data_IF_340158189234
#
_entry.id   IF_340158189234
#
_cell.length_a   1.000
_cell.length_b   1.000
_cell.length_c   1.000
_cell.angle_alpha   90.00
_cell.angle_beta   90.00
_cell.angle_gamma   90.00
#
_symmetry.space_group_name_H-M   'P 1'
#
loop_
_entity.id
_entity.type
_entity.pdbx_description
1 polymer ?
#
# COMPACT_ATOMS: atom_id res chain seq x y z
N UNK A 1 -27.70 -2.29 35.40
CA UNK A 1 -26.91 -3.43 34.67
C UNK A 1 -26.91 -3.57 33.51
N UNK A 2 -28.61 -3.73 33.26
CA UNK A 2 -29.16 -3.79 31.45
C UNK A 2 -29.16 -2.70 30.92
N UNK A 3 -28.95 -1.68 30.83
CA UNK A 3 -29.15 -0.34 30.44
C UNK A 3 -27.67 0.14 30.46
N UNK A 4 -27.11 -0.14 30.77
CA UNK A 4 -25.56 0.60 30.88
C UNK A 4 -24.97 -0.48 29.69
N UNK A 5 -25.22 -1.96 29.51
CA UNK A 5 -24.93 -2.95 28.79
C UNK A 5 -25.48 -2.33 27.39
N UNK A 6 -26.77 -2.12 27.34
CA UNK A 6 -27.27 -1.36 26.39
C UNK A 6 -26.64 0.06 25.63
N UNK A 7 -26.51 0.69 25.92
CA UNK A 7 -25.65 2.11 25.95
C UNK A 7 -24.28 1.71 25.64
N UNK A 8 -23.89 0.46 26.07
CA UNK A 8 -22.47 0.15 25.32
C UNK A 8 -22.32 -0.54 24.36
N UNK A 9 -23.33 -1.87 24.35
CA UNK A 9 -23.43 -2.29 23.18
C UNK A 9 -24.46 -1.19 21.73
N UNK A 10 -24.65 -0.02 21.90
CA UNK A 10 -24.72 0.89 21.47
C UNK A 10 -23.78 1.70 20.58
N UNK A 11 -22.88 2.30 21.53
CA UNK A 11 -21.69 2.86 21.38
C UNK A 11 -20.73 1.77 20.70
N UNK A 12 -20.52 0.78 20.64
CA UNK A 12 -19.99 -0.43 19.88
C UNK A 12 -20.44 -0.23 18.94
N UNK A 13 -21.22 0.34 18.44
CA UNK A 13 -22.38 0.22 16.93
C UNK A 13 -21.94 2.07 16.46
N UNK A 14 -21.56 2.77 17.07
CA UNK A 14 -21.60 4.23 16.63
C UNK A 14 -20.05 4.25 16.29
N UNK A 15 -20.41 5.46 15.08
CA UNK A 15 -19.24 6.44 14.37
C UNK A 15 -18.32 7.07 15.30
N UNK A 16 -18.53 7.30 16.35
CA UNK A 16 -17.32 7.60 17.02
C UNK A 16 -17.31 6.66 18.55
N UNK A 17 -16.79 6.07 18.89
CA UNK A 17 -16.70 5.24 19.90
C UNK A 17 -16.12 6.15 21.10
N UNK A 18 -16.80 6.02 22.08
CA UNK A 18 -16.77 7.09 23.77
C UNK A 18 -15.33 6.02 24.19
N UNK A 19 -14.41 6.42 23.83
CA UNK A 19 -13.15 5.48 23.87
C UNK A 19 -12.77 5.64 26.23
N UNK A 20 -13.01 6.14 26.31
CA UNK A 20 -13.21 6.18 27.79
C UNK A 20 -14.08 4.98 28.46
N UNK A 21 -15.46 4.92 28.00
CA UNK A 21 -16.30 3.70 28.33
C UNK A 21 -15.81 2.88 27.32
N UNK A 22 -14.77 2.48 26.71
CA UNK A 22 -14.58 1.63 25.87
C UNK A 22 -13.29 0.47 27.00
N UNK A 23 -12.27 1.86 27.53
CA UNK A 23 -11.25 1.73 27.97
C UNK A 23 -11.64 0.94 29.41
N UNK A 24 -12.49 1.42 30.04
CA UNK A 24 -12.78 1.33 31.53
C UNK A 24 -13.59 -0.09 31.42
N UNK A 25 -14.47 -0.33 30.31
CA UNK A 25 -14.69 -1.80 30.49
C UNK A 25 -13.93 -2.92 30.25
N UNK A 26 -13.05 -2.63 29.21
CA UNK A 26 -11.64 -3.24 28.92
C UNK A 26 -10.90 -3.75 29.95
N UNK A 27 -11.21 -2.59 30.83
CA UNK A 27 -10.43 -2.59 32.53
C UNK A 27 -10.66 -3.80 33.57
N UNK A 28 -12.09 -3.90 33.11
CA UNK A 28 -12.69 -4.47 34.29
C UNK A 28 -13.10 -5.73 33.64
N UNK A 29 -13.19 -6.05 32.24
CA UNK A 29 -13.34 -7.19 31.47
C UNK A 29 -11.90 -8.15 32.04
N UNK A 30 -10.93 -6.90 31.92
CA UNK A 30 -9.24 -7.51 32.00
C UNK A 30 -9.14 -8.26 33.67
N UNK A 31 -9.75 -7.73 34.49
CA UNK A 31 -9.34 -7.78 35.80
C UNK A 31 -10.14 -8.57 36.29
N UNK A 32 -11.66 -9.02 35.97
CA UNK A 32 -12.68 -10.44 35.95
C UNK A 32 -11.44 -11.25 35.54
N UNK A 33 -11.12 -11.43 34.25
CA UNK A 33 -10.03 -12.46 33.42
C UNK A 33 -8.87 -12.63 34.83
N UNK A 34 -8.42 -11.72 35.07
CA UNK A 34 -7.18 -12.36 35.96
C UNK A 34 -8.10 -12.40 37.75
N UNK A 35 -9.10 -12.73 38.00
CA UNK A 35 -9.55 -13.16 39.23
C UNK A 35 -10.15 -14.17 38.74
N UNK A 36 -10.56 -14.71 37.42
CA UNK A 36 -10.91 -15.97 37.31
C UNK A 36 -10.09 -17.53 36.70
N UNK A 37 -9.23 -16.29 36.38
CA UNK A 37 -8.26 -17.30 35.90
C UNK A 37 -8.67 -18.20 34.55
N UNK A 38 -8.42 -19.47 34.38
CA UNK A 38 -8.48 -20.13 33.22
C UNK A 38 -10.03 -20.23 32.89
N UNK A 39 -10.98 -20.02 33.72
CA UNK A 39 -12.11 -20.35 33.05
C UNK A 39 -13.14 -18.57 32.74
N UNK A 40 -11.93 -17.62 32.67
CA UNK A 40 -11.80 -16.27 32.79
C UNK A 40 -11.94 -15.74 30.75
N UNK A 41 -11.77 -16.87 30.26
CA UNK A 41 -11.33 -16.96 28.48
C UNK A 41 -12.16 -15.85 27.99
N UNK A 42 -13.34 -16.13 28.12
CA UNK A 42 -14.35 -14.86 27.36
C UNK A 42 -14.03 -13.53 27.97
N UNK A 43 -13.73 -13.42 29.34
CA UNK A 43 -13.34 -12.27 29.33
C UNK A 43 -12.31 -11.76 29.24
N UNK A 44 -11.49 -12.07 28.61
CA UNK A 44 -9.98 -11.78 27.47
C UNK A 44 -10.44 -11.67 26.76
N UNK A 45 -11.00 -12.26 25.91
CA UNK A 45 -11.44 -12.00 24.36
C UNK A 45 -12.18 -10.92 24.35
N UNK A 46 -12.90 -10.47 25.38
CA UNK A 46 -13.72 -9.06 25.41
C UNK A 46 -12.59 -8.10 25.57
N UNK A 47 -12.17 -8.52 26.44
CA UNK A 47 -11.00 -7.25 27.09
C UNK A 47 -10.26 -6.89 25.80
N UNK A 48 -9.60 -7.55 25.06
CA UNK A 48 -8.99 -7.81 24.01
C UNK A 48 -9.21 -6.76 22.97
N UNK A 49 -10.94 -7.31 22.61
CA UNK A 49 -11.57 -6.63 21.32
C UNK A 49 -11.78 -5.32 21.90
N UNK A 50 -12.05 -4.68 23.07
CA UNK A 50 -12.32 -3.06 23.82
C UNK A 50 -10.86 -2.92 22.99
N UNK A 51 -9.54 -2.93 23.77
CA UNK A 51 -8.71 -2.64 23.63
C UNK A 51 -7.85 -2.34 22.53
N UNK A 52 -8.43 -3.10 21.62
CA UNK A 52 -8.12 -2.99 20.03
C UNK A 52 -8.49 -1.71 19.45
N UNK A 53 -9.72 -1.47 19.75
CA UNK A 53 -10.78 -0.33 19.87
C UNK A 53 -10.24 1.11 20.56
N UNK A 54 -9.56 0.97 21.95
CA UNK A 54 -8.94 1.51 22.02
C UNK A 54 -7.60 2.09 21.45
N UNK A 55 -7.06 1.55 21.08
CA UNK A 55 -6.16 1.35 20.36
C UNK A 55 -6.02 2.21 19.23
N UNK A 56 -7.21 2.01 18.16
CA UNK A 56 -7.32 2.75 17.36
C UNK A 56 -7.99 4.54 17.23
N UNK A 57 -8.81 4.29 18.17
CA UNK A 57 -9.61 5.38 18.06
C UNK A 57 -8.93 6.34 19.47
N UNK A 58 -8.42 6.29 20.02
CA UNK A 58 -7.59 7.27 21.19
C UNK A 58 -6.33 6.53 21.78
N UNK A 59 -5.78 7.45 22.69
CA UNK A 59 -4.50 7.46 23.37
C UNK A 59 -4.43 6.84 24.52
N UNK A 60 -5.32 6.21 25.10
CA UNK A 60 -5.22 5.33 26.51
C UNK A 60 -3.69 4.62 26.48
N UNK A 61 -3.62 4.63 27.60
CA UNK A 61 -2.36 4.25 28.49
C UNK A 61 -2.73 2.21 28.49
N UNK A 62 -2.30 1.53 26.99
CA UNK A 62 -2.48 -0.02 26.85
C UNK A 62 -1.74 -0.53 27.71
N UNK A 63 -2.06 -1.44 28.79
CA UNK A 63 -1.40 -2.71 29.11
C UNK A 63 -0.30 -2.95 28.41
N UNK A 64 1.20 -2.72 28.80
CA UNK A 64 2.11 -3.67 27.54
C UNK A 64 2.15 -5.16 27.31
N UNK A 65 1.80 -5.42 28.13
CA UNK A 65 1.98 -6.74 28.18
C UNK A 65 0.98 -7.79 27.35
N UNK A 66 -0.30 -7.00 26.73
CA UNK A 66 -1.28 -7.38 26.05
C UNK A 66 -1.29 -6.76 24.25
N UNK A 67 -0.41 -6.44 24.21
CA UNK A 67 0.07 -5.50 22.72
C UNK A 67 -0.12 -6.71 21.62
N UNK A 68 0.62 -7.82 21.83
CA UNK A 68 1.12 -9.08 20.81
C UNK A 68 -0.35 -9.51 20.65
N UNK A 69 -0.89 -9.75 21.33
CA UNK A 69 -2.34 -10.32 21.35
C UNK A 69 -3.20 -8.86 20.95
N UNK A 70 -3.81 -7.74 21.20
CA UNK A 70 -4.33 -7.00 20.55
C UNK A 70 -4.16 -6.45 18.99
N UNK A 71 -2.73 -6.20 18.70
CA UNK A 71 -2.21 -5.43 17.32
C UNK A 71 -2.99 -6.48 16.33
N UNK A 72 -3.11 -7.71 15.91
CA UNK A 72 -3.64 -8.27 14.97
C UNK A 72 -5.45 -7.73 14.94
N UNK A 73 -5.92 -8.02 16.26
CA UNK A 73 -7.00 -7.68 16.01
C UNK A 73 -7.06 -6.32 15.81
N UNK A 74 -6.27 -4.95 15.90
CA UNK A 74 -6.78 -4.01 15.67
C UNK A 74 -6.11 -3.99 14.25
N UNK A 75 -5.80 -4.14 13.73
CA UNK A 75 -4.79 -4.44 12.19
C UNK A 75 -6.47 -4.56 11.30
N UNK A 76 -6.68 -5.56 11.67
CA UNK A 76 -8.43 -5.91 11.35
C UNK A 76 -9.12 -4.63 11.04
N UNK A 77 -9.46 -4.38 12.50
CA UNK A 77 -10.41 -3.06 12.41
C UNK A 77 -9.88 -1.84 11.58
N UNK A 78 -8.32 -1.76 11.69
CA UNK A 78 -8.18 -0.49 10.83
C UNK A 78 -8.10 -0.47 9.04
N UNK A 79 -7.80 -2.05 8.69
CA UNK A 79 -8.66 -2.43 7.93
C UNK A 79 -10.07 -2.23 6.96
N UNK A 80 -10.59 -2.11 7.78
CA UNK A 80 -12.43 -1.67 8.13
C UNK A 80 -12.54 -0.71 7.94
N UNK A 81 -11.77 0.18 8.67
CA UNK A 81 -12.03 1.87 8.38
C UNK A 81 -11.16 2.14 7.30
N UNK A 82 -10.32 1.84 6.42
CA UNK A 82 -9.66 2.14 4.87
C UNK A 82 -10.77 1.78 4.14
N UNK A 83 -11.48 0.36 4.31
CA UNK A 83 -12.50 -0.13 3.43
C UNK A 83 -13.72 0.69 3.43
N UNK A 84 -14.33 1.24 4.30
CA UNK A 84 -15.38 2.19 4.67
C UNK A 84 -14.67 3.45 3.68
N UNK A 85 -13.55 3.93 4.32
CA UNK A 85 -13.09 5.46 3.35
C UNK A 85 -13.37 4.98 2.04
N UNK A 86 -13.36 4.05 1.37
CA UNK A 86 -13.50 3.83 0.13
C UNK A 86 -15.15 3.38 -0.49
N UNK A 87 -15.80 3.03 0.22
CA UNK A 87 -17.02 2.56 0.13
C UNK A 87 -18.22 3.55 0.51
N UNK A 88 -18.02 4.28 1.56
CA UNK A 88 -19.12 4.84 2.14
C UNK A 88 -19.59 5.74 1.13
N UNK A 89 -20.62 6.08 1.41
CA UNK A 89 -21.27 7.87 1.02
C UNK A 89 -20.91 8.84 1.53
N UNK A 90 -20.46 8.13 2.98
CA UNK A 90 -19.96 9.83 3.79
C UNK A 90 -18.87 8.36 4.78
N UNK A 91 -17.65 8.81 4.07
CA UNK A 91 -16.25 8.09 4.59
C UNK A 91 -15.91 8.90 5.69
N UNK A 92 -14.94 8.15 6.76
CA UNK A 92 -14.94 8.63 8.02
C UNK A 92 -13.71 9.82 7.68
N UNK A 93 -13.29 10.46 8.21
CA UNK A 93 -12.17 11.80 8.09
C UNK A 93 -11.32 11.02 8.23
N UNK A 94 -9.91 11.60 7.09
CA UNK A 94 -9.07 10.77 6.59
C UNK A 94 -8.21 11.27 7.61
N UNK A 95 -7.86 11.84 8.63
CA UNK A 95 -7.03 12.27 9.40
C UNK A 95 -7.20 10.87 10.46
N UNK A 96 -8.55 10.39 10.66
CA UNK A 96 -8.61 9.46 11.39
C UNK A 96 -8.25 8.52 11.15
N UNK A 97 -8.55 7.65 10.05
CA UNK A 97 -7.64 6.31 9.38
C UNK A 97 -5.98 6.74 9.57
N UNK A 98 -5.25 7.53 9.45
CA UNK A 98 -3.95 7.87 9.28
C UNK A 98 -3.50 7.89 10.71
N UNK A 99 -4.25 8.61 11.25
CA UNK A 99 -4.26 8.60 13.69
C UNK A 99 -4.27 6.93 13.71
N UNK A 100 -4.98 5.80 13.19
CA UNK A 100 -5.19 4.67 13.79
C UNK A 100 -3.64 3.95 13.35
N UNK A 101 -3.65 3.85 11.74
CA UNK A 101 -2.37 3.73 11.43
C UNK A 101 -1.08 3.75 12.29
N UNK A 102 -0.85 5.10 12.08
CA UNK A 102 0.38 5.57 13.31
C UNK A 102 0.53 5.22 14.74
N UNK A 103 -0.80 4.82 15.35
CA UNK A 103 -0.81 4.45 16.58
C UNK A 103 -0.63 3.28 16.48
N UNK A 104 -0.59 1.72 15.79
CA UNK A 104 -0.61 0.82 15.15
C UNK A 104 1.12 0.57 14.75
N UNK A 105 1.52 1.70 14.31
CA UNK A 105 3.28 1.89 14.20
C UNK A 105 4.26 1.82 15.29
N UNK A 106 3.47 2.80 16.13
CA UNK A 106 3.90 3.32 17.24
C UNK A 106 4.37 2.16 18.18
N UNK A 107 3.13 1.05 18.11
CA UNK A 107 3.33 0.24 18.88
C UNK A 107 4.42 -1.13 18.00
N UNK A 108 4.29 -1.02 16.95
CA UNK A 108 4.85 -2.30 16.30
C UNK A 108 6.66 -1.86 15.99
N UNK A 109 7.16 -2.42 16.70
CA UNK A 109 8.84 -2.42 16.85
C UNK A 109 9.16 -3.50 15.71
N UNK A 110 10.56 -3.14 15.02
CA UNK A 110 10.88 -4.18 14.24
C UNK A 110 11.06 -5.92 14.34
N UNK A 111 10.65 -6.78 15.57
CA UNK A 111 10.59 -7.70 16.23
C UNK A 111 8.74 -7.85 15.77
N UNK A 112 8.10 -7.39 15.23
CA UNK A 112 6.89 -7.47 14.80
C UNK A 112 6.78 -8.03 13.56
N UNK A 113 6.24 -9.37 13.35
CA UNK A 113 6.01 -9.96 11.95
C UNK A 113 4.93 -8.80 10.92
N UNK A 114 4.20 -8.13 11.72
CA UNK A 114 3.29 -6.89 11.41
C UNK A 114 3.52 -5.66 10.81
N UNK A 115 4.74 -5.43 10.94
CA UNK A 115 5.57 -4.28 11.03
C UNK A 115 5.16 -3.59 9.67
N UNK A 116 5.52 -4.54 8.38
CA UNK A 116 5.62 -4.40 7.26
C UNK A 116 3.98 -4.09 6.73
N UNK A 117 3.31 -4.82 7.20
CA UNK A 117 1.87 -4.75 6.64
C UNK A 117 1.22 -3.15 7.15
N UNK A 118 1.60 -2.82 8.42
CA UNK A 118 1.35 -1.88 9.13
C UNK A 118 1.76 -1.05 8.45
N UNK A 119 2.75 -0.36 8.02
CA UNK A 119 3.52 0.69 7.54
C UNK A 119 3.08 0.99 5.69
N UNK A 120 2.68 -0.32 5.13
CA UNK A 120 2.29 -0.51 3.60
C UNK A 120 0.83 -0.36 3.86
N UNK A 121 0.00 -0.31 4.43
CA UNK A 121 -1.45 0.05 5.16
C UNK A 121 -1.49 1.96 5.69
N UNK A 122 -0.10 2.17 6.08
CA UNK A 122 -0.11 3.21 6.89
C UNK A 122 -0.28 4.55 5.40
N UNK A 123 0.82 3.78 4.23
CA UNK A 123 0.78 4.75 3.13
C UNK A 123 -0.38 4.97 2.57
N UNK A 124 -1.34 3.96 1.96
CA UNK A 124 -2.72 3.97 1.76
C UNK A 124 -3.68 4.75 2.36
N UNK A 125 -3.53 4.63 3.74
CA UNK A 125 -4.16 6.22 5.01
C UNK A 125 -3.59 7.72 4.30
N UNK A 126 -2.36 7.54 3.90
CA UNK A 126 -1.48 8.79 3.61
C UNK A 126 -1.88 8.74 2.19
N UNK A 127 -2.30 8.51 1.39
CA UNK A 127 -2.52 8.44 -0.07
C UNK A 127 -3.51 9.01 -0.25
N UNK A 128 -4.46 8.38 0.78
CA UNK A 128 -6.49 8.47 0.82
C UNK A 128 -6.13 10.24 1.28
N UNK A 129 -5.28 10.70 2.47
CA UNK A 129 -5.96 11.64 2.95
C UNK A 129 -5.33 13.02 1.93
N UNK A 130 -3.93 12.59 1.52
CA UNK A 130 -3.47 13.08 0.32
C UNK A 130 -4.27 13.30 -1.44
N UNK A 131 -5.20 12.60 -1.27
CA UNK A 131 -6.29 12.59 -2.26
C UNK A 131 -6.85 13.76 -2.30
N UNK A 132 -7.60 14.19 -0.82
CA UNK A 132 -8.42 14.99 -0.73
C UNK A 132 -7.92 16.23 0.08
N UNK A 133 -6.54 16.42 0.40
CA UNK A 133 -5.75 17.60 0.92
C UNK A 133 -4.87 17.73 -0.38
N UNK A 134 -4.40 17.61 -1.15
CA UNK A 134 -2.92 17.23 -2.09
C UNK A 134 -1.73 18.03 -1.02
N UNK A 135 -2.13 17.75 0.00
CA UNK A 135 -0.88 18.00 1.19
C UNK A 135 0.02 17.25 0.78
N UNK A 136 1.31 17.51 0.32
CA UNK A 136 2.59 16.49 -0.34
C UNK A 136 3.45 16.14 0.75
N UNK A 137 3.06 16.84 2.23
CA UNK A 137 3.80 16.39 2.91
C UNK A 137 3.32 14.67 3.61
N UNK A 138 2.17 14.46 2.96
CA UNK A 138 1.48 12.83 3.05
C UNK A 138 2.39 12.34 2.24
N UNK A 139 2.16 13.01 1.03
CA UNK A 139 2.82 11.85 -0.37
C UNK A 139 4.56 11.71 0.34
N UNK A 140 5.13 12.96 0.97
CA UNK A 140 6.77 12.06 1.94
C UNK A 140 6.50 11.27 2.57
N UNK A 141 5.54 11.30 3.14
CA UNK A 141 5.67 10.43 4.90
C UNK A 141 4.57 9.36 4.02
N UNK A 142 4.19 8.92 3.15
CA UNK A 142 3.82 7.73 2.20
C UNK A 142 4.79 7.02 1.80
N UNK A 143 6.14 7.90 1.02
CA UNK A 143 7.14 6.91 0.65
C UNK A 143 8.09 6.66 1.65
N UNK A 144 7.86 7.45 2.92
CA UNK A 144 8.43 6.76 3.89
C UNK A 144 8.21 5.73 4.30
N UNK A 145 7.02 5.19 4.62
CA UNK A 145 6.07 4.34 4.99
C UNK A 145 6.34 3.12 4.49
N UNK A 146 6.76 3.12 3.04
CA UNK A 146 6.33 2.30 2.03
C UNK A 146 8.04 1.54 2.31
N UNK A 147 9.00 2.76 2.01
CA UNK A 147 10.69 2.03 2.00
C UNK A 147 10.85 1.64 3.11
N UNK A 148 10.09 1.90 4.53
CA UNK A 148 10.37 0.84 5.80
C UNK A 148 9.36 -0.40 5.65
N UNK A 149 8.47 -0.20 5.16
CA UNK A 149 7.70 -1.95 4.67
C UNK A 149 8.74 -2.44 4.01
N UNK A 150 9.13 -1.97 2.97
CA UNK A 150 10.81 -2.64 2.05
C UNK A 150 11.24 -3.61 3.08
N UNK A 151 11.96 -2.54 3.78
CA UNK A 151 12.87 -2.79 4.81
C UNK A 151 12.36 -4.08 6.23
N UNK A 152 11.25 -3.72 6.78
CA UNK A 152 11.07 -4.16 7.66
C UNK A 152 10.20 -5.87 6.99
N UNK A 153 10.44 -6.13 5.69
CA UNK A 153 9.44 -7.48 5.28
C UNK A 153 10.92 -8.16 5.04
N UNK A 154 10.91 -9.46 5.92
CA UNK A 154 11.92 -10.67 5.19
C UNK A 154 12.16 -10.82 3.56
N UNK A 155 13.33 -11.60 3.46
CA UNK A 155 13.22 -11.58 2.01
C UNK A 155 12.46 -12.85 1.04
N UNK A 156 12.03 -13.57 2.21
CA UNK A 156 10.89 -14.92 2.08
C UNK A 156 9.63 -14.43 2.36
N UNK A 157 9.33 -13.39 2.74
CA UNK A 157 8.14 -12.56 2.90
C UNK A 157 7.24 -12.52 1.83
N UNK A 158 5.97 -13.26 1.32
CA UNK A 158 5.52 -13.44 0.02
C UNK A 158 4.75 -12.17 -0.18
N UNK A 159 4.66 -11.34 0.54
CA UNK A 159 3.96 -9.41 0.24
C UNK A 159 5.37 -8.65 -0.37
N UNK A 160 6.15 -9.06 0.14
CA UNK A 160 7.65 -8.56 -0.22
C UNK A 160 7.63 -7.59 -1.42
N UNK A 161 7.19 -8.39 -2.61
CA UNK A 161 7.15 -7.82 -3.84
C UNK A 161 6.30 -7.29 -4.11
N UNK A 162 4.86 -6.90 -3.38
CA UNK A 162 4.29 -5.87 -3.48
C UNK A 162 4.17 -4.76 -2.77
N UNK A 163 4.98 -4.70 -1.97
CA UNK A 163 5.63 -3.50 -0.93
C UNK A 163 6.93 -2.45 -2.33
N UNK A 164 7.40 -3.56 -2.68
CA UNK A 164 8.33 -2.64 -3.74
C UNK A 164 7.37 -2.32 -5.28
N UNK A 165 6.27 -3.09 -5.11
CA UNK A 165 5.39 -1.88 -6.62
C UNK A 165 4.72 -0.73 -5.76
N UNK A 166 4.42 -1.02 -4.60
CA UNK A 166 4.16 0.24 -4.01
C UNK A 166 4.66 1.24 -4.13
N UNK A 167 6.17 1.24 -3.57
CA UNK A 167 6.91 1.84 -3.63
C UNK A 167 7.05 2.53 -5.03
N UNK A 168 7.49 2.44 -6.04
CA UNK A 168 7.34 2.65 -7.29
C UNK A 168 6.17 3.46 -7.72
N UNK A 169 5.13 3.18 -7.54
CA UNK A 169 3.72 3.65 -7.51
C UNK A 169 3.76 4.97 -6.90
N UNK A 170 4.03 5.30 -5.24
CA UNK A 170 4.06 6.24 -4.86
C UNK A 170 5.37 7.32 -5.20
N UNK A 171 6.61 6.90 -5.89
CA UNK A 171 7.40 7.56 -6.40
C UNK A 171 6.83 8.39 -7.46
N UNK A 172 6.05 7.59 -8.30
CA UNK A 172 6.04 8.44 -9.71
C UNK A 172 4.69 8.99 -9.17
N UNK A 173 3.65 8.98 -8.45
CA UNK A 173 3.41 9.61 -7.99
C UNK A 173 3.92 10.97 -7.33
N UNK A 174 4.81 11.24 -6.58
CA UNK A 174 5.78 12.20 -6.43
C UNK A 174 6.16 12.74 -7.93
N UNK A 175 6.77 12.19 -8.76
CA UNK A 175 7.40 13.04 -9.59
C UNK A 175 5.99 13.63 -10.26
N UNK A 176 5.14 12.76 -10.98
CA UNK A 176 4.13 13.61 -11.54
C UNK A 176 2.96 15.19 -10.57
N UNK A 177 3.82 15.37 -9.56
CA UNK A 177 3.63 16.55 -8.97
C UNK A 177 4.81 17.36 -9.32
N UNK A 178 6.21 17.71 -9.43
CA UNK A 178 6.87 18.14 -9.39
C UNK A 178 6.58 18.90 -11.14
N UNK A 179 6.97 20.43 -11.37
CA UNK A 179 7.32 20.37 -12.37
C UNK A 179 8.51 20.36 -13.38
N UNK A 180 9.75 20.12 -12.66
CA UNK A 180 10.71 19.68 -12.88
C UNK A 180 10.74 18.18 -13.78
N UNK A 181 11.96 17.84 -14.61
CA UNK A 181 11.73 16.64 -15.31
C UNK A 181 11.96 15.60 -14.03
N UNK A 182 11.32 14.48 -14.50
CA UNK A 182 11.36 13.39 -13.69
C UNK A 182 12.78 12.58 -13.23
N UNK A 183 13.55 12.30 -12.55
CA UNK A 183 14.55 11.71 -11.82
C UNK A 183 13.88 10.39 -11.89
N UNK A 184 13.19 9.36 -12.59
CA UNK A 184 13.01 8.08 -12.98
C UNK A 184 13.97 7.15 -12.12
N UNK A 185 14.77 7.37 -12.22
CA UNK A 185 15.81 6.48 -11.59
C UNK A 185 15.81 5.45 -10.71
N UNK A 186 14.82 5.94 -9.83
CA UNK A 186 14.91 4.82 -8.10
C UNK A 186 13.88 4.05 -8.74
N UNK A 187 12.80 4.62 -9.57
CA UNK A 187 11.47 3.99 -9.72
C UNK A 187 11.61 2.83 -10.53
N UNK A 188 12.55 3.16 -11.65
CA UNK A 188 13.37 2.42 -12.66
C UNK A 188 13.58 0.96 -11.75
N UNK A 189 14.68 1.20 -11.08
CA UNK A 189 15.71 -0.23 -9.89
C UNK A 189 14.58 -0.79 -9.23
N UNK A 190 13.75 -0.08 -8.42
CA UNK A 190 12.44 -0.67 -7.89
C UNK A 190 11.48 -1.62 -8.74
N UNK A 191 11.59 -1.15 -9.71
CA UNK A 191 10.40 -2.03 -10.59
C UNK A 191 11.34 -2.95 -11.57
N UNK A 192 12.60 -3.01 -11.16
CA UNK A 192 13.83 -3.87 -11.70
C UNK A 192 13.73 -4.72 -10.79
N UNK A 193 13.83 -4.58 -9.30
CA UNK A 193 13.57 -5.38 -8.37
C UNK A 193 12.44 -6.09 -8.32
N UNK A 194 11.28 -5.31 -8.39
CA UNK A 194 10.42 -6.01 -8.24
C UNK A 194 10.01 -7.50 -9.07
N UNK A 195 10.36 -7.26 -10.78
CA UNK A 195 9.99 -8.48 -11.47
C UNK A 195 11.13 -9.72 -11.47
N UNK A 196 12.27 -9.23 -10.75
CA UNK A 196 12.79 -10.61 -10.25
C UNK A 196 12.31 -10.96 -9.24
N UNK A 197 11.60 -11.19 -8.65
CA UNK A 197 10.60 -11.53 -7.60
C UNK A 197 9.37 -11.76 -7.77
N UNK A 198 8.99 -11.10 -8.42
CA UNK A 198 7.26 -11.43 -8.85
C UNK A 198 7.40 -12.46 -9.43
N UNK A 199 6.58 -13.63 -9.21
CA UNK A 199 6.17 -14.53 -9.92
C UNK A 199 5.50 -14.39 -11.79
N UNK A 200 5.73 -15.13 -12.13
CA UNK A 200 5.63 -14.77 -14.22
C UNK A 200 4.37 -14.75 -14.09
N UNK A 201 3.16 -15.54 -13.37
CA UNK A 201 2.06 -15.42 -13.88
C UNK A 201 0.69 -14.32 -12.76
N UNK A 202 1.78 -13.71 -11.73
CA UNK A 202 0.99 -12.46 -10.89
C UNK A 202 0.82 -11.25 -11.84
N UNK A 203 -0.30 -11.28 -11.40
CA UNK A 203 -0.80 -9.79 -11.74
C UNK A 203 -0.47 -7.98 -11.77
N UNK A 204 0.50 -8.55 -10.71
CA UNK A 204 1.18 -7.49 -10.46
C UNK A 204 2.49 -7.63 -11.19
N UNK A 205 2.72 -8.43 -11.76
CA UNK A 205 4.00 -8.76 -12.69
C UNK A 205 3.56 -7.78 -13.84
N UNK A 206 2.40 -8.19 -14.77
CA UNK A 206 1.83 -7.17 -15.54
C UNK A 206 1.83 -6.02 -15.25
N UNK A 207 1.31 -5.45 -14.54
CA UNK A 207 1.24 -4.16 -14.02
C UNK A 207 3.14 -3.27 -14.41
N UNK A 208 3.80 -4.13 -13.14
CA UNK A 208 4.92 -3.57 -13.14
C UNK A 208 5.89 -3.94 -14.80
N UNK A 209 5.75 -4.41 -15.73
CA UNK A 209 6.20 -4.52 -16.77
C UNK A 209 5.64 -3.54 -17.54
N UNK A 210 4.63 -3.10 -17.70
CA UNK A 210 3.84 -1.99 -18.42
C UNK A 210 4.10 -0.66 -17.93
N UNK A 211 4.48 -0.39 -16.65
CA UNK A 211 4.82 0.58 -15.51
C UNK A 211 6.29 0.70 -15.84
N UNK A 212 6.70 -0.09 -15.84
CA UNK A 212 8.73 0.13 -15.87
C UNK A 212 8.62 0.09 -17.61
N UNK A 213 8.27 -0.02 -18.62
CA UNK A 213 8.25 0.11 -20.18
C UNK A 213 7.95 1.65 -19.83
N UNK A 214 7.13 2.32 -19.68
CA UNK A 214 7.12 4.10 -19.84
C UNK A 214 8.06 4.34 -18.89
N UNK A 215 8.25 4.04 -17.42
CA UNK A 215 9.57 4.55 -17.18
C UNK A 215 11.08 4.97 -17.88
N UNK A 216 11.14 3.83 -18.48
CA UNK A 216 12.57 3.73 -19.17
C UNK A 216 12.20 4.70 -20.43
N UNK A 217 10.91 4.61 -21.10
CA UNK A 217 10.49 5.16 -22.29
C UNK A 217 11.05 7.09 -21.93
N UNK A 218 10.49 7.47 -20.72
CA UNK A 218 10.59 8.90 -20.20
C UNK A 218 11.62 8.95 -19.30
N UNK A 219 12.88 7.98 -19.29
CA UNK A 219 14.12 8.78 -18.85
C UNK A 219 14.99 8.71 -20.31
N UNK A 220 14.79 7.80 -21.20
CA UNK A 220 15.34 8.37 -22.66
C UNK A 220 15.06 9.19 -22.83
N UNK A 221 13.83 9.85 -23.34
CA UNK A 221 13.03 11.44 -24.12
C UNK A 221 13.86 12.55 -23.06
N UNK A 222 13.97 12.32 -21.48
CA UNK A 222 14.19 13.19 -20.66
C UNK A 222 15.99 14.21 -21.07
N UNK A 223 16.82 12.32 -20.82
CA UNK A 223 17.96 12.78 -20.97
C UNK A 223 18.65 12.92 -22.45
N UNK A 224 19.40 14.24 -22.53
CA UNK A 224 20.44 14.42 -23.80
C UNK A 224 20.70 13.99 -23.70
N UNK A 225 21.62 12.68 -22.78
CA UNK A 225 22.84 11.63 -22.85
C UNK A 225 22.11 10.21 -23.37
N UNK A 226 20.98 10.04 -23.60
CA UNK A 226 20.42 8.72 -23.74
C UNK A 226 21.60 7.71 -24.51
N UNK A 227 20.91 6.43 -23.92
CA UNK A 227 21.71 5.34 -23.93
C UNK A 227 20.77 4.36 -24.76
N UNK A 228 20.70 4.36 -25.74
CA UNK A 228 19.70 2.96 -26.61
C UNK A 228 19.22 1.84 -26.19
N UNK A 229 19.68 1.45 -25.45
CA UNK A 229 20.02 0.68 -23.83
C UNK A 229 18.71 0.59 -23.01
N UNK A 230 18.08 1.93 -22.99
CA UNK A 230 16.82 2.16 -22.23
C UNK A 230 15.84 2.02 -23.24
N UNK A 231 15.97 2.41 -24.60
CA UNK A 231 14.74 2.11 -25.77
C UNK A 231 14.73 0.63 -25.41
N UNK A 232 16.00 0.27 -26.30
CA UNK A 232 15.94 -1.14 -26.22
C UNK A 232 15.14 -2.23 -25.14
N UNK A 233 15.45 -1.32 -23.97
CA UNK A 233 15.14 -2.31 -22.85
C UNK A 233 13.26 -2.14 -22.26
N UNK A 234 12.87 -1.04 -22.58
CA UNK A 234 11.36 -0.61 -22.47
C UNK A 234 10.44 -1.44 -23.63
N UNK A 235 11.13 -1.77 -25.15
CA UNK A 235 10.60 -2.40 -26.12
C UNK A 235 10.20 -3.71 -25.71
N UNK A 236 11.76 -4.33 -24.91
CA UNK A 236 11.93 -6.03 -24.69
C UNK A 236 10.83 -6.00 -23.88
N UNK A 237 10.41 -5.11 -22.21
CA UNK A 237 9.79 -4.77 -21.67
C UNK A 237 7.91 -5.11 -21.90
N UNK A 238 7.98 -4.17 -22.83
CA UNK A 238 6.49 -4.30 -23.58
C UNK A 238 6.35 -5.17 -24.34
N UNK A 239 6.98 -5.82 -24.97
CA UNK A 239 6.87 -6.98 -25.45
C UNK A 239 6.48 -8.49 -24.41
N UNK A 240 7.44 -8.34 -23.64
CA UNK A 240 6.75 -9.57 -22.03
C UNK A 240 5.73 -8.57 -22.14
N UNK A 241 5.00 -7.33 -21.82
CA UNK A 241 3.58 -7.36 -21.33
C UNK A 241 2.58 -8.10 -21.93
N UNK A 242 2.81 -7.66 -23.82
CA UNK A 242 2.20 -8.37 -24.51
C UNK A 242 1.92 -9.38 -25.01
N UNK A 243 2.97 -10.36 -24.32
CA UNK A 243 2.74 -11.70 -24.67
C UNK A 243 1.90 -12.08 -23.45
N UNK A 244 2.62 -11.66 -22.14
CA UNK A 244 1.53 -12.38 -21.15
C UNK A 244 0.53 -11.60 -20.91
N UNK A 245 0.09 -10.96 -20.94
CA UNK A 245 -1.73 -10.43 -21.19
C UNK A 245 -2.52 -10.97 -22.14
N UNK A 246 -3.33 -11.96 -21.90
CA UNK A 246 -4.24 -12.48 -22.36
C UNK A 246 -5.07 -11.54 -23.57
N UNK A 247 -5.57 -12.46 -24.77
CA UNK A 247 -6.50 -11.85 -25.54
C UNK A 247 -7.37 -11.25 -24.78
N UNK A 248 -7.98 -10.47 -24.87
CA UNK A 248 -9.02 -9.30 -24.37
C UNK A 248 -8.82 -8.78 -23.09
N UNK A 249 -7.81 -9.06 -22.74
CA UNK A 249 -6.98 -7.96 -21.15
C UNK A 249 -7.64 -6.51 -21.36
N UNK A 250 -7.89 -5.74 -20.73
CA UNK A 250 -8.33 -4.66 -20.88
C UNK A 250 -7.37 -3.88 -21.34
N UNK A 251 -5.70 -3.88 -20.98
CA UNK A 251 -4.51 -3.22 -20.85
C UNK A 251 -3.95 -3.58 -21.97
N UNK A 252 -4.04 -4.63 -22.60
CA UNK A 252 -3.18 -5.07 -23.27
C UNK A 252 -3.47 -4.13 -24.83
N UNK A 253 -4.52 -3.15 -25.26
CA UNK A 253 -4.23 -2.54 -26.17
C UNK A 253 -3.14 -1.46 -25.83
N UNK A 254 -3.00 -1.03 -24.99
CA UNK A 254 -2.37 -0.02 -24.16
C UNK A 254 -0.43 -0.34 -24.25
N UNK A 255 -0.19 -1.37 -23.98
CA UNK A 255 1.08 -2.58 -23.89
C UNK A 255 1.54 -2.52 -25.43
N UNK A 256 0.33 -2.68 -26.64
CA UNK A 256 0.67 -2.41 -27.77
C UNK A 256 1.02 -1.58 -28.35
N UNK A 257 0.18 -0.49 -28.08
CA UNK A 257 0.43 1.11 -28.30
C UNK A 257 1.82 1.81 -27.75
N UNK A 258 1.91 1.31 -26.68
CA UNK A 258 3.34 1.54 -25.78
C UNK A 258 4.35 1.08 -26.74
N UNK A 259 4.55 -0.57 -26.99
CA UNK A 259 5.35 -1.14 -28.15
C UNK A 259 5.25 -0.22 -29.18
N UNK A 260 4.63 0.16 -29.86
CA UNK A 260 4.41 0.96 -31.20
C UNK A 260 5.12 2.02 -31.19
N UNK A 261 4.90 2.71 -30.23
CA UNK A 261 5.16 4.04 -30.27
C UNK A 261 6.90 4.05 -29.72
N UNK A 262 7.37 3.01 -28.96
CA UNK A 262 8.85 2.83 -28.69
C UNK A 262 9.75 2.26 -30.07
N UNK A 263 8.88 1.52 -30.64
CA UNK A 263 9.35 0.99 -31.53
C UNK A 263 9.35 2.03 -33.03
N UNK A 264 9.22 3.08 -33.36
CA UNK A 264 8.76 4.61 -34.24
C UNK A 264 10.17 5.06 -33.77
N UNK A 265 10.57 5.54 -32.45
CA UNK A 265 11.20 6.57 -31.61
C UNK A 265 12.51 5.41 -31.64
N UNK A 266 12.40 4.15 -31.74
CA UNK A 266 13.92 3.26 -32.23
C UNK A 266 13.97 3.31 -33.97
N UNK A 267 13.02 3.54 -34.27
CA UNK A 267 13.62 3.64 -36.04
C UNK A 267 13.87 4.83 -36.58
N UNK A 268 13.03 5.95 -35.75
CA UNK A 268 13.75 7.32 -36.12
C UNK A 268 15.18 7.91 -35.70
N UNK A 269 15.73 6.85 -34.64
CA UNK A 269 16.79 7.32 -33.75
C UNK A 269 18.01 6.33 -34.94
N UNK A 270 17.55 5.16 -35.12
CA UNK A 270 18.54 3.91 -35.61
C UNK A 270 18.20 3.79 -37.17
N UNK A 271 17.28 4.23 -37.81
CA UNK A 271 16.55 4.19 -39.13
C UNK A 271 16.25 2.62 -39.45
N UNK A 272 15.68 1.84 -38.64
CA UNK A 272 15.86 0.62 -38.86
C UNK A 272 13.80 0.15 -39.30
N UNK A 273 14.31 -0.09 -40.75
CA UNK A 273 12.89 -0.38 -41.26
C UNK A 273 12.36 -1.36 -40.51
N UNK A 274 13.11 -2.76 -39.87
CA UNK A 274 11.95 -3.89 -39.05
C UNK A 274 11.26 -3.37 -38.30
N UNK A 275 11.28 -1.94 -37.51
CA UNK A 275 10.74 -1.59 -35.75
C UNK A 275 9.62 -0.76 -36.86
N UNK A 276 9.94 0.21 -37.69
CA UNK A 276 8.80 0.88 -38.40
C UNK A 276 7.52 -0.30 -39.22
N UNK A 277 8.00 -1.37 -39.55
CA UNK A 277 6.87 -2.28 -39.50
C UNK A 277 6.35 -3.20 -38.67
N UNK A 278 7.07 -3.69 -37.62
CA UNK A 278 6.54 -4.15 -36.28
C UNK A 278 5.49 -3.18 -34.99
N UNK A 279 6.29 -1.61 -35.73
CA UNK A 279 5.20 -0.71 -34.64
C UNK A 279 3.71 -0.41 -35.79
N UNK A 280 3.82 -0.44 -37.12
CA UNK A 280 2.93 -0.58 -37.65
C UNK A 280 1.55 -1.77 -37.37
N UNK A 281 2.23 -2.93 -36.83
CA UNK A 281 1.67 -3.69 -36.58
C UNK A 281 0.99 -4.05 -35.13
N UNK A 282 1.61 -2.75 -33.87
CA UNK A 282 1.43 -2.28 -32.74
C UNK A 282 0.18 -1.34 -32.55
N UNK A 283 -0.03 -0.98 -33.34
CA UNK A 283 -1.15 0.28 -33.19
C UNK A 283 -2.62 -0.75 -33.74
#
# INVERSE_FOLDING_TARGET
MAEHARRLAASLRDDRPDVESLFTLAQFMWHRFRALGPKGRGERDIAFQLYARCLIHGDKPLPRGIMRDIVPISIDLAIDLLRQSAEARKPPPADKVVDAWRRLESVTSHEYPERALVLANLRIALLLRYGTTLDTADLDEAISAIRQAVEAAADDDPDRPRYLVYLGETLLMRIKQREAPPDVSEIIDVWREALRVLPEDSPDRLTVLGRLGVALLMRFTDDETETLADLDEAIAIFRQAVQAAPVGHPDRDKYMSNLGTALEIRAEVTEDPADREEARKSK
#
